data_IF_591018914699
#
_entry.id   IF_591018914699
#
_cell.length_a   1.000
_cell.length_b   1.000
_cell.length_c   1.000
_cell.angle_alpha   90.00
_cell.angle_beta   90.00
_cell.angle_gamma   90.00
#
_symmetry.space_group_name_H-M   'P 1'
#
loop_
_entity.id
_entity.type
_entity.pdbx_description
1 polymer ?
#
# COMPACT_ATOMS: atom_id res chain seq x y z
N UNK A 1 2.49 4.19 -20.74
CA UNK A 1 3.55 4.93 -20.09
C UNK A 1 3.60 6.73 -20.18
N UNK A 2 2.78 7.40 -21.44
CA UNK A 2 2.80 8.71 -21.60
C UNK A 2 1.76 9.26 -20.46
N UNK A 3 1.73 8.64 -19.39
CA UNK A 3 0.93 9.02 -18.27
C UNK A 3 1.59 9.22 -16.74
N UNK A 4 2.89 8.95 -16.85
CA UNK A 4 3.08 8.45 -15.45
C UNK A 4 4.66 9.39 -15.89
N UNK A 5 5.05 9.96 -14.80
CA UNK A 5 5.91 11.18 -14.45
C UNK A 5 6.44 10.14 -13.08
N UNK A 6 8.42 9.86 -13.59
CA UNK A 6 8.73 9.22 -12.64
C UNK A 6 9.66 10.14 -11.84
N UNK A 7 10.10 10.54 -10.50
CA UNK A 7 11.15 11.48 -10.26
C UNK A 7 12.04 10.86 -9.15
N UNK A 8 13.00 10.70 -9.42
CA UNK A 8 13.88 10.56 -8.04
C UNK A 8 14.67 11.73 -7.58
N UNK A 9 14.21 11.80 -6.41
CA UNK A 9 14.77 12.95 -5.13
C UNK A 9 16.57 12.51 -5.15
N UNK A 10 17.46 13.37 -5.37
CA UNK A 10 18.78 13.43 -4.83
C UNK A 10 18.96 12.84 -3.71
N UNK A 11 18.01 13.37 -2.46
CA UNK A 11 18.56 13.37 -1.26
C UNK A 11 16.82 13.24 -0.33
N UNK A 12 16.87 13.53 1.18
CA UNK A 12 15.35 13.20 1.96
C UNK A 12 14.77 14.74 1.96
N UNK A 13 15.41 15.62 1.96
CA UNK A 13 15.09 17.00 1.59
C UNK A 13 14.09 16.93 0.07
N UNK A 14 15.16 16.98 -0.52
CA UNK A 14 14.54 17.13 -2.03
C UNK A 14 13.48 16.17 -2.19
N UNK A 15 13.31 14.87 -1.65
CA UNK A 15 12.13 13.79 -1.56
C UNK A 15 10.39 14.59 -0.66
N UNK A 16 11.01 15.19 0.33
CA UNK A 16 9.85 16.41 1.11
C UNK A 16 9.67 17.26 -0.21
N UNK A 17 10.48 18.34 -0.80
CA UNK A 17 10.05 19.30 -1.48
C UNK A 17 9.32 18.68 -2.47
N UNK A 18 9.89 17.65 -3.40
CA UNK A 18 9.19 17.74 -4.72
C UNK A 18 8.03 16.52 -4.39
N UNK A 19 7.47 15.68 -3.22
CA UNK A 19 6.38 15.68 -3.06
C UNK A 19 5.28 16.64 -2.37
N UNK A 20 5.76 17.62 -1.48
CA UNK A 20 5.00 18.99 -1.43
C UNK A 20 4.57 19.75 -2.81
N UNK A 21 5.19 19.71 -4.13
CA UNK A 21 5.17 20.90 -5.14
C UNK A 21 4.26 19.72 -5.76
N UNK A 22 4.69 18.20 -5.74
CA UNK A 22 3.39 17.15 -6.61
C UNK A 22 2.06 17.55 -6.08
N UNK A 23 2.08 17.22 -4.59
CA UNK A 23 1.01 17.78 -4.12
C UNK A 23 -0.08 18.65 -4.28
N UNK A 24 0.30 20.03 -4.14
CA UNK A 24 0.26 21.48 -4.67
C UNK A 24 -0.41 21.54 -6.17
N UNK A 25 0.47 20.64 -7.09
CA UNK A 25 0.01 20.38 -8.55
C UNK A 25 -1.75 20.04 -8.68
N UNK A 26 -2.20 20.97 -9.93
CA UNK A 26 -3.74 20.51 -9.92
C UNK A 26 -3.45 19.48 -11.18
N UNK A 27 -4.28 18.52 -11.45
CA UNK A 27 -4.57 17.87 -12.69
C UNK A 27 -3.60 16.57 -12.50
N UNK A 28 -3.02 16.14 -11.03
CA UNK A 28 -2.46 15.18 -11.16
C UNK A 28 -3.48 14.15 -10.64
N UNK A 29 -3.40 12.80 -11.32
CA UNK A 29 -4.29 11.75 -10.95
C UNK A 29 -4.57 11.31 -9.47
N UNK A 30 -2.65 10.98 -9.00
CA UNK A 30 -2.36 10.46 -7.93
C UNK A 30 -1.00 10.48 -7.93
N UNK A 31 -0.78 11.03 -6.61
CA UNK A 31 0.88 10.56 -6.15
C UNK A 31 1.60 9.69 -5.54
N UNK A 32 2.47 8.75 -6.32
CA UNK A 32 2.91 7.98 -5.42
C UNK A 32 4.55 8.09 -4.99
N UNK A 33 4.41 7.60 -3.36
CA UNK A 33 6.11 8.31 -2.57
C UNK A 33 6.61 7.13 -2.30
N UNK A 34 7.43 6.82 -2.37
CA UNK A 34 8.02 5.62 -2.30
C UNK A 34 9.66 5.86 -1.74
N UNK A 35 9.38 5.96 -0.02
CA UNK A 35 10.48 5.98 0.85
C UNK A 35 11.04 4.72 1.63
N UNK A 36 12.72 5.36 1.68
CA UNK A 36 13.80 4.23 2.09
C UNK A 36 13.78 4.58 4.09
N UNK A 37 13.95 3.27 4.83
CA UNK A 37 13.46 3.43 6.01
C UNK A 37 13.89 4.70 6.63
N UNK A 38 15.13 5.69 6.16
CA UNK A 38 15.60 6.85 6.94
C UNK A 38 14.86 8.21 6.28
N UNK A 39 13.75 7.59 5.10
CA UNK A 39 13.20 9.16 4.75
C UNK A 39 11.93 9.35 5.64
N UNK A 40 11.44 8.82 6.50
CA UNK A 40 10.13 8.94 7.30
C UNK A 40 9.66 10.52 7.48
N UNK A 41 8.14 10.37 7.24
CA UNK A 41 7.46 12.06 7.41
C UNK A 41 7.69 12.17 8.32
N UNK A 42 8.02 13.45 9.09
CA UNK A 42 7.49 14.25 10.22
C UNK A 42 6.20 14.57 9.76
N UNK A 43 5.32 14.61 11.13
CA UNK A 43 4.06 14.94 11.46
C UNK A 43 3.83 16.03 10.93
N UNK A 44 4.35 17.13 10.66
CA UNK A 44 4.03 18.40 10.08
C UNK A 44 4.78 18.18 8.71
N UNK A 45 5.16 17.31 7.95
CA UNK A 45 5.65 17.47 6.63
C UNK A 45 4.22 16.32 6.14
N UNK A 46 3.88 15.45 6.71
CA UNK A 46 2.78 14.71 6.20
C UNK A 46 1.29 15.91 6.23
N UNK A 47 1.28 16.56 7.61
CA UNK A 47 0.02 17.67 7.27
C UNK A 47 0.17 18.12 6.12
N UNK A 48 1.16 19.40 5.82
CA UNK A 48 1.65 19.95 4.40
C UNK A 48 1.57 19.26 3.55
N UNK A 49 1.56 18.26 2.98
CA UNK A 49 1.41 17.24 1.87
C UNK A 49 -0.21 16.96 1.93
N UNK A 50 -0.67 16.53 2.77
CA UNK A 50 -2.32 15.96 3.15
C UNK A 50 -3.17 17.46 2.43
N UNK A 51 -2.66 18.29 3.18
CA UNK A 51 -3.93 19.75 3.47
C UNK A 51 -3.44 20.45 1.75
N UNK A 52 -2.07 20.03 0.79
CA UNK A 52 -2.04 20.39 -0.59
C UNK A 52 -2.93 19.48 -1.19
N UNK A 53 -3.05 18.47 -0.98
CA UNK A 53 -3.37 17.33 -1.98
C UNK A 53 -4.88 17.15 -2.02
N UNK A 54 -4.99 17.63 -0.75
CA UNK A 54 -6.31 18.07 -0.55
C UNK A 54 -7.08 19.28 -1.43
N UNK A 55 -6.57 20.04 -1.57
CA UNK A 55 -6.77 21.85 -2.39
C UNK A 55 -6.45 20.74 -3.61
N UNK A 56 -5.48 20.28 -4.29
CA UNK A 56 -5.37 20.29 -5.62
C UNK A 56 -6.43 18.64 -6.15
N UNK A 57 -7.15 18.32 -5.49
CA UNK A 57 -8.38 17.04 -5.21
C UNK A 57 -7.14 15.89 -5.61
N UNK A 58 -5.83 15.80 -5.39
CA UNK A 58 -5.23 14.48 -5.74
C UNK A 58 -4.65 13.65 -5.21
N UNK A 59 -4.77 12.22 -4.98
CA UNK A 59 -4.56 11.00 -4.31
C UNK A 59 -2.94 11.01 -4.05
N UNK A 60 -2.64 11.25 -2.13
CA UNK A 60 -1.19 10.71 -2.43
C UNK A 60 -1.16 9.44 -1.40
N UNK A 61 -0.34 8.66 -1.95
CA UNK A 61 0.23 7.61 -1.33
C UNK A 61 1.02 7.31 -1.19
N UNK A 62 2.05 7.03 0.14
CA UNK A 62 3.26 7.44 0.82
C UNK A 62 3.36 5.82 1.34
N UNK A 63 4.44 5.14 0.61
CA UNK A 63 4.99 3.59 0.96
C UNK A 63 6.43 4.02 1.42
N UNK A 64 6.67 3.33 2.73
CA UNK A 64 8.27 3.57 3.42
C UNK A 64 8.33 2.15 3.80
N UNK A 65 9.25 2.00 3.52
CA UNK A 65 10.13 0.81 3.84
C UNK A 65 9.84 0.60 5.59
N UNK A 66 9.32 -0.20 6.12
CA UNK A 66 9.24 0.46 7.92
C UNK A 66 10.25 -1.20 8.58
N UNK A 67 11.51 -0.59 9.31
CA UNK A 67 11.75 -1.99 10.21
C UNK A 67 11.09 -1.68 11.61
N UNK A 68 10.06 -0.82 11.77
CA UNK A 68 9.26 -0.68 13.21
C UNK A 68 8.40 -0.05 12.31
N UNK A 69 7.29 0.26 13.57
CA UNK A 69 5.86 0.73 13.31
C UNK A 69 6.41 2.25 13.70
N UNK A 70 6.00 2.84 13.03
CA UNK A 70 6.75 4.53 12.68
C UNK A 70 5.30 5.53 12.45
N UNK A 71 5.47 6.72 13.63
CA UNK A 71 4.34 6.99 13.69
C UNK A 71 4.03 8.60 12.64
N UNK A 72 3.11 8.10 11.33
CA UNK A 72 2.80 9.43 10.16
C UNK A 72 1.04 9.54 10.71
N UNK A 73 1.19 10.77 10.62
CA UNK A 73 -0.43 11.18 10.31
C UNK A 73 -0.69 11.21 8.82
N UNK A 74 -1.86 10.46 8.67
CA UNK A 74 -2.62 10.30 7.61
C UNK A 74 -3.60 9.49 7.94
N UNK A 75 -4.78 9.87 6.76
CA UNK A 75 -5.97 9.76 6.66
C UNK A 75 -6.46 8.04 6.96
N UNK A 76 -5.66 7.18 5.94
CA UNK A 76 -5.57 5.89 7.00
C UNK A 76 -3.94 5.05 6.93
N UNK A 77 -3.74 4.33 7.65
CA UNK A 77 -2.82 3.44 8.07
C UNK A 77 -2.56 1.98 7.60
N UNK A 78 -1.92 1.63 6.77
CA UNK A 78 -1.59 0.42 6.09
C UNK A 78 -0.26 -0.27 6.61
N UNK A 79 0.09 -1.36 7.62
CA UNK A 79 1.25 -1.86 7.25
C UNK A 79 1.23 -3.34 6.46
N UNK A 80 2.13 -3.67 5.77
CA UNK A 80 1.80 -4.85 4.73
C UNK A 80 3.43 -5.53 4.88
N UNK A 81 2.65 -7.03 5.41
CA UNK A 81 4.07 -8.08 5.34
C UNK A 81 3.89 -9.12 4.55
N UNK A 82 4.89 -9.58 4.15
CA UNK A 82 4.77 -10.93 3.59
C UNK A 82 4.45 -11.75 4.32
N UNK A 83 3.68 -12.62 3.88
CA UNK A 83 3.22 -14.21 4.74
C UNK A 83 3.73 -15.30 3.65
N UNK A 84 4.31 -16.38 4.54
CA UNK A 84 4.36 -17.21 3.58
C UNK A 84 3.46 -18.35 2.46
N UNK A 85 3.85 -18.53 0.95
CA UNK A 85 2.45 -18.72 0.58
C UNK A 85 2.17 -20.22 0.82
N UNK A 86 0.78 -20.22 0.40
CA UNK A 86 0.35 -21.86 0.95
C UNK A 86 0.94 -22.82 -0.25
N UNK A 87 1.69 -24.17 -0.03
CA UNK A 87 1.73 -25.08 -1.16
C UNK A 87 0.34 -25.22 -1.82
N UNK A 88 0.65 -25.08 -2.98
CA UNK A 88 -0.21 -25.54 -4.42
C UNK A 88 0.06 -26.88 -4.66
N UNK A 89 -0.84 -28.08 -5.25
CA UNK A 89 -0.42 -29.25 -5.86
C UNK A 89 0.64 -29.25 -7.14
N UNK A 90 1.30 -30.27 -7.12
CA UNK A 90 2.05 -30.12 -8.34
C UNK A 90 1.45 -29.68 -9.72
N UNK A 91 1.74 -29.03 -10.62
CA UNK A 91 1.68 -28.42 -11.77
C UNK A 91 1.34 -27.16 -11.99
N UNK A 92 1.97 -26.15 -11.06
CA UNK A 92 2.24 -24.70 -11.09
C UNK A 92 3.35 -24.39 -11.55
N UNK A 93 3.48 -23.11 -12.77
CA UNK A 93 5.24 -22.97 -12.63
C UNK A 93 6.18 -23.00 -11.62
N UNK A 94 6.12 -23.12 -10.31
CA UNK A 94 7.11 -23.64 -8.83
C UNK A 94 6.48 -24.90 -8.22
N UNK A 95 6.65 -25.52 -8.42
CA UNK A 95 6.37 -26.89 -7.85
C UNK A 95 6.34 -26.98 -5.99
N UNK A 96 5.06 -26.81 -5.40
CA UNK A 96 5.07 -26.24 -3.67
C UNK A 96 5.48 -24.53 -3.48
N UNK A 97 5.58 -23.88 -4.24
CA UNK A 97 5.24 -22.58 -3.89
C UNK A 97 3.46 -21.80 -4.44
N UNK A 98 3.09 -21.68 -3.65
CA UNK A 98 2.14 -21.04 -3.51
C UNK A 98 1.58 -19.82 -4.63
N UNK A 99 0.24 -18.92 -4.48
CA UNK A 99 0.33 -17.50 -4.77
C UNK A 99 1.13 -16.44 -3.98
N UNK A 100 1.57 -15.35 -4.60
CA UNK A 100 2.19 -14.14 -3.75
C UNK A 100 0.98 -14.16 -2.35
N UNK A 101 2.27 -13.83 -1.18
CA UNK A 101 0.65 -13.87 -0.01
C UNK A 101 1.46 -12.79 0.88
N UNK A 102 0.28 -11.71 1.35
CA UNK A 102 0.55 -10.52 2.62
C UNK A 102 -0.42 -10.74 3.59
N UNK A 103 0.20 -9.95 4.37
CA UNK A 103 -0.90 -9.73 5.84
C UNK A 103 -0.47 -8.34 5.88
N UNK A 104 -1.84 -7.48 5.53
CA UNK A 104 -1.75 -6.09 5.63
C UNK A 104 -2.91 -6.25 7.06
N UNK A 105 -2.35 -5.01 7.32
CA UNK A 105 -2.76 -4.51 9.10
C UNK A 105 -3.22 -3.33 9.01
N UNK A 106 -4.60 -2.78 9.20
CA UNK A 106 -4.94 -1.61 9.23
C UNK A 106 -4.91 -0.92 10.40
N UNK A 107 -3.70 0.01 11.05
CA UNK A 107 -3.60 0.82 12.34
C UNK A 107 -4.73 1.32 12.31
N UNK A 108 -5.18 2.37 11.18
CA UNK A 108 -6.09 3.59 11.24
C UNK A 108 -7.05 3.86 10.40
N UNK A 109 -8.33 4.33 10.32
CA UNK A 109 -8.95 4.96 8.90
C UNK A 109 -9.68 6.11 10.17
N UNK A 110 -9.75 7.20 9.30
CA UNK A 110 -10.25 8.13 9.37
C UNK A 110 -12.06 8.11 9.53
N UNK A 111 -12.70 7.36 9.50
CA UNK A 111 -13.90 6.65 9.58
C UNK A 111 -14.80 6.01 10.70
N UNK A 112 -13.47 5.84 11.50
CA UNK A 112 -13.60 4.86 13.31
C UNK A 112 -13.49 3.76 12.43
N UNK A 113 -13.25 2.97 11.48
CA UNK A 113 -13.03 1.55 10.97
C UNK A 113 -12.29 1.01 12.03
N UNK A 114 -12.51 -0.54 12.93
CA UNK A 114 -11.75 -0.81 13.71
C UNK A 114 -10.37 -1.17 13.11
N UNK A 115 -9.34 -1.20 14.00
CA UNK A 115 -8.06 -2.11 13.60
C UNK A 115 -8.34 -3.60 13.53
N UNK A 116 -7.90 -3.56 11.82
CA UNK A 116 -8.13 -5.13 11.92
C UNK A 116 -6.93 -5.75 10.59
N UNK A 117 -6.76 -6.77 10.73
CA UNK A 117 -6.07 -7.57 9.43
C UNK A 117 -6.57 -8.02 8.40
N UNK A 118 -5.96 -8.29 7.27
CA UNK A 118 -6.44 -9.63 6.32
C UNK A 118 -5.33 -10.04 5.81
N UNK A 119 -4.97 -11.21 5.68
CA UNK A 119 -4.25 -12.13 4.66
C UNK A 119 -4.80 -11.80 3.04
N UNK A 120 -4.06 -11.45 1.86
CA UNK A 120 -3.97 -11.40 1.08
C UNK A 120 -3.51 -12.16 0.13
N UNK A 121 -3.81 -12.86 -0.94
CA UNK A 121 -3.14 -13.39 -2.58
C UNK A 121 -3.18 -12.84 -3.31
N UNK A 122 -2.49 -12.80 -4.37
CA UNK A 122 -2.42 -12.59 -5.77
C UNK A 122 -2.34 -13.32 -6.59
N UNK A 123 -3.34 -13.48 -7.61
CA UNK A 123 -3.95 -14.31 -8.47
C UNK A 123 -3.01 -13.61 -9.87
N UNK A 124 -2.23 -14.33 -10.48
CA UNK A 124 -1.69 -13.99 -11.63
C UNK A 124 -1.89 -13.98 -13.08
N UNK A 125 -3.27 -14.70 -13.08
CA UNK A 125 -3.92 -15.06 -13.99
C UNK A 125 -4.80 -13.79 -14.23
N UNK A 126 -5.38 -13.54 -13.20
CA UNK A 126 -6.72 -12.39 -13.20
C UNK A 126 -6.16 -11.00 -12.78
N UNK A 127 -4.70 -10.73 -12.40
CA UNK A 127 -3.87 -9.43 -11.80
C UNK A 127 -4.95 -9.29 -10.59
N UNK A 128 -5.19 -9.74 -9.81
CA UNK A 128 -6.14 -9.57 -8.21
C UNK A 128 -5.63 -10.26 -7.24
N UNK A 129 -6.11 -8.82 -6.04
CA UNK A 129 -5.87 -9.34 -4.93
C UNK A 129 -7.53 -9.94 -4.27
N UNK A 130 -7.24 -10.84 -3.47
CA UNK A 130 -7.96 -11.75 -3.05
C UNK A 130 -7.58 -12.14 -1.46
N UNK A 131 -8.90 -12.00 -0.91
CA UNK A 131 -8.81 -13.02 0.53
C UNK A 131 -9.12 -14.46 0.65
N UNK A 132 -8.30 -15.14 0.66
CA UNK A 132 -7.95 -16.68 0.56
C UNK A 132 -9.15 -17.06 1.57
N UNK A 133 -9.63 -18.33 1.68
CA UNK A 133 -10.83 -18.00 1.90
C UNK A 133 -9.94 -19.10 2.78
N UNK A 134 -10.68 -19.45 4.69
CA UNK A 134 -10.15 -19.75 5.61
C UNK A 134 -10.05 -21.56 5.47
N UNK A 135 -9.76 -22.01 5.15
CA UNK A 135 -9.56 -23.34 4.70
C UNK A 135 -10.15 -23.70 6.48
N UNK A 136 -11.13 -23.92 6.95
CA UNK A 136 -12.19 -24.82 8.02
C UNK A 136 -12.15 -25.76 7.31
N UNK A 137 -12.22 -26.76 8.12
CA UNK A 137 -12.31 -28.32 7.12
C UNK A 137 -13.62 -28.61 6.52
N UNK A 138 -13.73 -28.02 5.63
CA UNK A 138 -14.84 -27.99 4.50
C UNK A 138 -14.78 -26.60 3.43
N UNK A 139 -14.97 -26.90 2.27
CA UNK A 139 -14.58 -25.96 1.11
C UNK A 139 -15.39 -24.42 1.39
N UNK A 140 -15.11 -23.52 1.21
CA UNK A 140 -15.48 -22.00 1.06
C UNK A 140 -15.36 -21.57 -0.40
N UNK A 141 -16.35 -20.85 -1.08
CA UNK A 141 -16.07 -20.61 -1.99
C UNK A 141 -15.03 -19.34 -1.58
N UNK A 142 -14.62 -18.83 -3.03
CA UNK A 142 -13.42 -17.47 -2.46
C UNK A 142 -14.95 -16.36 -3.01
N UNK A 143 -14.61 -15.31 -1.81
CA UNK A 143 -15.19 -14.29 -1.49
C UNK A 143 -14.78 -12.73 -2.49
N UNK A 144 -14.81 -12.47 -3.99
CA UNK A 144 -13.93 -11.51 -4.36
C UNK A 144 -14.69 -10.20 -3.91
N UNK A 145 -13.31 -8.98 -3.26
CA UNK A 145 -13.81 -7.84 -3.03
C UNK A 145 -13.86 -7.33 -3.96
N UNK A 146 -15.67 -6.58 -4.47
CA UNK A 146 -15.53 -5.27 -5.41
C UNK A 146 -14.98 -3.84 -4.77
N UNK A 147 -14.47 -3.54 -5.74
CA UNK A 147 -14.16 -1.75 -5.65
C UNK A 147 -15.30 -1.15 -5.27
#
# INVERSE_FOLDING_TARGET
PSRILLVRAPDVKGFHACLEDAARTFGLAGILALSGPKAGFSLAGARRVQLAAEQAHSLVLAVQGLRTSAFAPARARLVVASRPCRPVALGTALPGLGPPAWRLHLERARNGARPQSFDLEYDDATHCLYQPATLANRSPQPQRLSA
#
